data_IF_511507559838
#
_entry.id   IF_511507559838
#
_cell.length_a   1.000
_cell.length_b   1.000
_cell.length_c   1.000
_cell.angle_alpha   90.00
_cell.angle_beta   90.00
_cell.angle_gamma   90.00
#
_symmetry.space_group_name_H-M   'P 1'
#
loop_
_entity.id
_entity.type
_entity.pdbx_description
1 polymer ?
#
# COMPACT_ATOMS: atom_id res chain seq x y z
N UNK A 1 -6.18 16.79 -2.04
CA UNK A 1 -5.03 16.23 -2.38
C UNK A 1 -5.22 15.31 -2.14
N UNK A 2 -5.68 14.45 -1.71
CA UNK A 2 -5.74 13.38 -1.39
C UNK A 2 -6.36 13.15 -1.98
N UNK A 3 -7.75 12.73 -2.66
CA UNK A 3 -8.64 12.35 -3.80
C UNK A 3 -7.97 12.74 -5.38
N UNK A 4 -7.27 13.52 -5.19
CA UNK A 4 -6.75 14.06 -6.70
C UNK A 4 -5.44 12.88 -6.87
N UNK A 5 -4.49 12.48 -6.00
CA UNK A 5 -3.80 11.63 -6.17
C UNK A 5 -4.46 9.82 -6.18
N UNK A 6 -5.53 9.76 -5.52
CA UNK A 6 -6.22 8.12 -6.00
C UNK A 6 -6.76 8.33 -7.25
N UNK A 7 -7.17 9.63 -7.85
CA UNK A 7 -7.45 9.33 -9.38
C UNK A 7 -6.13 9.00 -10.02
N UNK A 8 -5.22 9.63 -9.96
CA UNK A 8 -4.08 10.36 -10.91
C UNK A 8 -3.54 8.24 -10.48
N UNK A 9 -3.74 7.56 -9.58
CA UNK A 9 -3.12 6.14 -9.21
C UNK A 9 -4.04 5.12 -10.28
N UNK A 10 -5.10 5.42 -10.30
CA UNK A 10 -6.03 4.63 -10.64
C UNK A 10 -6.27 4.75 -12.55
N UNK A 11 -5.47 6.04 -12.85
CA UNK A 11 -5.92 6.28 -14.37
C UNK A 11 -3.96 5.33 -14.34
N UNK A 12 -2.85 5.18 -13.88
CA UNK A 12 -1.97 4.46 -14.23
C UNK A 12 -1.71 3.10 -14.36
N UNK A 13 -2.88 2.98 -13.50
CA UNK A 13 -3.08 1.13 -13.07
C UNK A 13 -3.96 0.90 -14.61
N UNK A 14 -4.29 1.41 -15.07
CA UNK A 14 -4.99 1.47 -16.64
C UNK A 14 -3.84 1.02 -17.76
N UNK A 15 -2.45 1.01 -17.57
CA UNK A 15 -1.74 0.81 -18.35
C UNK A 15 -0.70 -0.10 -17.24
N UNK A 16 -0.82 -1.14 -16.42
CA UNK A 16 -0.05 -2.10 -15.89
C UNK A 16 0.83 -3.00 -16.86
N UNK A 17 1.87 -2.77 -16.65
CA UNK A 17 2.85 -3.89 -17.46
C UNK A 17 3.06 -4.94 -17.15
N UNK A 18 3.26 -6.02 -18.35
CA UNK A 18 3.07 -7.54 -18.19
C UNK A 18 3.90 -7.65 -16.87
N UNK A 19 5.46 -7.07 -16.62
CA UNK A 19 5.88 -7.31 -15.41
C UNK A 19 5.21 -6.88 -14.14
N UNK A 20 4.27 -5.91 -13.85
CA UNK A 20 3.88 -5.72 -13.21
C UNK A 20 2.50 -6.80 -12.78
N UNK A 21 1.88 -6.97 -13.78
CA UNK A 21 0.69 -7.97 -13.97
C UNK A 21 1.10 -9.57 -13.19
N UNK A 22 2.41 -9.84 -13.50
CA UNK A 22 2.88 -11.33 -13.20
C UNK A 22 3.72 -10.70 -11.72
N UNK A 23 3.84 -9.64 -11.36
CA UNK A 23 4.44 -9.63 -10.03
C UNK A 23 3.16 -9.45 -9.15
N UNK A 24 2.11 -9.13 -9.32
CA UNK A 24 0.77 -8.74 -8.67
C UNK A 24 0.40 -10.40 -8.44
N UNK A 25 0.57 -10.89 -9.55
CA UNK A 25 -0.40 -12.52 -9.31
C UNK A 25 0.53 -13.35 -8.47
N UNK A 26 1.34 -13.54 -8.65
CA UNK A 26 2.68 -14.07 -7.75
C UNK A 26 2.39 -13.68 -6.33
N UNK A 27 2.61 -12.58 -5.79
CA UNK A 27 1.96 -11.94 -4.19
C UNK A 27 0.42 -12.31 -4.22
N UNK A 28 -0.67 -11.93 -4.40
CA UNK A 28 -1.82 -12.93 -4.48
C UNK A 28 -1.48 -14.13 -4.28
N UNK A 29 -0.85 -14.77 -4.95
CA UNK A 29 -0.96 -16.56 -5.10
C UNK A 29 -0.36 -16.64 -3.17
N UNK A 30 0.74 -16.09 -3.13
CA UNK A 30 1.43 -16.41 -2.01
C UNK A 30 1.12 -15.65 -0.83
N UNK A 31 0.07 -14.67 -0.77
CA UNK A 31 -0.64 -14.25 0.14
C UNK A 31 -1.87 -14.81 0.10
N UNK A 32 -2.40 -15.68 -0.66
CA UNK A 32 -3.58 -16.49 -0.96
C UNK A 32 -2.93 -17.92 -0.29
N UNK A 33 -1.88 -18.08 -0.31
CA UNK A 33 -1.11 -19.91 0.37
C UNK A 33 -1.19 -19.58 1.89
N UNK A 34 -0.81 -18.67 2.08
CA UNK A 34 -0.58 -18.24 3.47
C UNK A 34 -1.58 -18.39 4.35
N UNK A 35 -2.65 -17.50 3.87
CA UNK A 35 -4.01 -17.80 4.80
C UNK A 35 -4.47 -19.04 4.69
N UNK A 36 -4.65 -19.48 3.34
CA UNK A 36 -4.95 -21.37 3.35
C UNK A 36 -4.19 -21.93 4.55
N UNK A 37 -3.30 -22.06 4.65
CA UNK A 37 -2.04 -22.46 6.15
C UNK A 37 -2.65 -21.30 7.59
N UNK A 38 -3.48 -20.93 7.06
CA UNK A 38 -3.91 -20.09 8.73
C UNK A 38 -2.95 -18.67 8.97
N UNK A 39 -2.57 -18.28 8.50
CA UNK A 39 -1.64 -16.93 8.45
C UNK A 39 -2.62 -15.90 7.68
N UNK A 40 -3.25 -15.18 8.83
CA UNK A 40 -3.87 -14.27 8.59
C UNK A 40 -3.21 -13.30 8.20
N UNK A 41 -2.67 -12.82 6.75
CA UNK A 41 -1.91 -11.56 6.24
C UNK A 41 -2.49 -11.16 4.96
N UNK A 42 -1.80 -9.96 4.46
CA UNK A 42 -2.25 -9.19 3.65
C UNK A 42 -1.15 -7.69 3.62
N UNK A 43 -1.42 -7.46 1.91
CA UNK A 43 -0.05 -6.29 1.91
C UNK A 43 -0.75 -5.19 1.40
N UNK A 44 -0.58 -3.78 2.09
CA UNK A 44 -0.70 -2.68 1.20
C UNK A 44 0.90 -2.27 0.20
N UNK A 45 0.60 -2.33 -1.10
CA UNK A 45 1.84 -1.69 -2.10
C UNK A 45 1.84 -0.87 -2.60
N UNK A 46 2.93 0.06 -2.43
CA UNK A 46 3.43 1.48 -2.68
C UNK A 46 4.27 1.37 -3.83
N UNK A 47 4.73 2.48 -4.32
CA UNK A 47 5.71 2.67 -5.05
C UNK A 47 5.54 1.89 -6.53
N UNK A 48 6.10 1.63 -7.54
CA UNK A 48 6.11 1.22 -8.57
C UNK A 48 5.07 0.03 -8.90
N UNK A 49 5.01 -0.54 -8.02
CA UNK A 49 4.22 -1.64 -8.37
C UNK A 49 2.50 -1.10 -8.13
N UNK A 50 2.44 -0.30 -7.02
CA UNK A 50 1.18 0.58 -7.21
C UNK A 50 0.54 1.37 -7.85
N UNK A 51 1.33 1.69 -8.76
CA UNK A 51 1.35 2.90 -10.05
C UNK A 51 1.15 1.33 -11.24
N UNK A 52 1.66 0.22 -11.07
CA UNK A 52 1.37 -0.44 -12.56
C UNK A 52 3.14 -0.42 -12.99
N UNK A 53 3.73 0.51 -13.43
CA UNK A 53 4.46 1.30 -13.99
C UNK A 53 6.11 0.54 -13.18
N UNK A 54 6.42 -1.04 -13.83
CA UNK A 54 7.26 -1.78 -13.20
C UNK A 54 8.56 -2.14 -14.37
N UNK A 55 9.88 -2.07 -13.32
CA UNK A 55 10.60 -3.06 -14.78
C UNK A 55 10.96 -4.41 -13.68
N UNK A 56 12.24 -4.99 -14.14
CA UNK A 56 12.73 -6.26 -13.54
C UNK A 56 13.38 -5.91 -12.46
N UNK A 57 14.14 -4.62 -12.81
CA UNK A 57 15.15 -4.21 -11.51
C UNK A 57 13.89 -3.30 -10.39
N UNK A 58 12.82 -3.14 -10.21
CA UNK A 58 11.92 -2.43 -9.14
C UNK A 58 12.13 -2.70 -8.33
N UNK A 59 12.64 -2.31 -7.00
CA UNK A 59 11.92 -2.99 -5.66
C UNK A 59 10.40 -3.43 -5.69
N UNK A 60 10.01 -3.75 -4.48
CA UNK A 60 8.56 -3.41 -4.50
C UNK A 60 8.38 -3.25 -2.90
N UNK A 61 8.07 -1.81 -3.02
CA UNK A 61 7.55 -1.59 -1.70
C UNK A 61 6.34 -1.83 -0.83
N UNK A 62 5.79 -2.77 0.56
CA UNK A 62 4.91 -2.48 1.07
C UNK A 62 4.85 -2.36 2.32
N UNK A 63 3.46 -2.15 3.00
CA UNK A 63 2.88 -2.59 4.38
C UNK A 63 2.55 -3.85 4.28
N UNK A 64 2.56 -4.31 5.74
CA UNK A 64 2.77 -5.82 6.27
C UNK A 64 1.64 -5.48 7.02
N UNK A 65 0.04 -6.27 6.80
CA UNK A 65 -1.19 -6.01 7.40
C UNK A 65 -1.17 -7.77 7.87
N UNK A 66 -1.13 -7.61 8.93
CA UNK A 66 -1.27 -9.25 9.64
C UNK A 66 -1.60 -9.41 11.01
N UNK A 67 -2.47 -10.28 11.54
CA UNK A 67 -2.78 -11.08 12.81
C UNK A 67 -1.62 -11.38 13.71
N UNK A 68 -1.42 -10.45 15.17
CA UNK A 68 -0.75 -10.17 15.93
C UNK A 68 -1.85 -10.08 17.27
N UNK A 69 -1.61 -11.88 18.59
CA UNK A 69 -2.16 -11.46 19.39
C UNK A 69 -1.03 -11.21 20.89
N UNK A 70 -0.10 -10.90 20.05
CA UNK A 70 1.71 -10.44 21.50
C UNK A 70 1.01 -9.34 21.46
N UNK A 71 0.82 -8.47 20.32
CA UNK A 71 1.14 -7.06 20.52
C UNK A 71 -0.42 -6.35 20.05
N UNK A 72 -1.27 -6.66 20.80
CA UNK A 72 -2.61 -6.52 20.97
C UNK A 72 -3.30 -5.07 21.00
N UNK A 73 -2.14 -4.16 21.95
CA UNK A 73 -2.87 -2.59 22.25
C UNK A 73 -1.69 -2.22 22.05
N UNK A 74 -0.79 -2.44 21.15
CA UNK A 74 0.39 -1.50 20.67
C UNK A 74 0.27 -1.06 19.00
N UNK A 75 -0.73 -0.93 18.39
CA UNK A 75 -0.44 -0.42 16.94
C UNK A 75 -0.03 -1.56 15.88
N UNK A 76 1.21 -1.55 16.32
CA UNK A 76 2.40 -1.97 15.18
C UNK A 76 2.58 -3.44 16.25
N UNK A 77 3.44 -4.06 15.14
CA UNK A 77 4.69 -5.12 15.73
C UNK A 77 6.21 -4.30 14.79
N UNK A 78 6.99 -4.38 16.84
CA UNK A 78 8.33 -4.05 16.22
C UNK A 78 8.67 -4.80 15.08
N UNK A 79 10.03 -4.67 14.85
CA UNK A 79 10.95 -5.25 13.98
C UNK A 79 11.13 -6.02 14.34
N UNK A 80 11.21 -6.69 15.62
CA UNK A 80 12.14 -7.83 16.65
C UNK A 80 10.71 -8.90 16.87
N UNK A 81 9.20 -8.89 16.34
CA UNK A 81 8.54 -9.26 16.62
C UNK A 81 8.60 -10.74 16.22
N UNK A 82 8.21 -11.65 16.67
CA UNK A 82 8.68 -13.02 16.34
C UNK A 82 7.71 -13.79 15.26
N UNK A 83 6.04 -13.28 15.40
CA UNK A 83 4.86 -13.33 14.47
C UNK A 83 5.29 -12.78 13.23
N UNK A 84 5.77 -11.59 12.97
CA UNK A 84 6.22 -10.95 11.81
C UNK A 84 6.98 -11.28 11.10
N UNK A 85 8.38 -11.66 11.60
CA UNK A 85 9.36 -11.91 10.84
C UNK A 85 9.10 -13.54 10.55
N UNK A 86 8.37 -14.44 10.90
CA UNK A 86 7.74 -16.05 11.18
C UNK A 86 7.19 -15.88 9.44
N UNK A 87 5.88 -15.00 9.06
CA UNK A 87 4.86 -14.68 8.67
C UNK A 87 5.92 -14.05 7.46
N UNK A 88 6.49 -12.58 7.52
CA UNK A 88 7.45 -12.38 6.56
C UNK A 88 8.41 -13.55 5.62
N UNK A 89 9.49 -14.39 6.54
CA UNK A 89 9.89 -15.26 5.73
C UNK A 89 9.41 -16.36 4.92
N UNK A 90 8.30 -16.43 5.78
CA UNK A 90 7.12 -17.49 4.94
C UNK A 90 6.52 -16.86 3.36
N UNK A 91 6.39 -15.87 3.62
CA UNK A 91 5.49 -14.96 2.61
C UNK A 91 6.82 -14.70 1.66
N UNK A 92 7.99 -14.46 1.42
CA UNK A 92 9.55 -14.27 1.01
C UNK A 92 9.63 -16.00 0.19
N UNK A 93 9.75 -17.14 1.04
CA UNK A 93 9.94 -18.01 0.89
C UNK A 93 9.01 -18.97 -0.19
N UNK A 94 7.56 -18.61 -0.03
CA UNK A 94 6.74 -18.80 -0.94
C UNK A 94 6.63 -18.21 -2.40
N UNK A 95 7.03 -16.98 -2.34
CA UNK A 95 7.25 -16.02 -3.25
C UNK A 95 8.26 -16.38 -4.04
N UNK A 96 9.46 -17.16 -3.55
CA UNK A 96 10.69 -17.43 -4.54
C UNK A 96 10.07 -18.42 -5.22
N UNK A 97 9.71 -19.64 -4.60
CA UNK A 97 8.98 -20.73 -5.02
C UNK A 97 7.85 -20.50 -6.46
N UNK A 98 7.13 -19.74 -6.63
CA UNK A 98 6.14 -19.59 -6.97
C UNK A 98 6.67 -17.96 -8.65
N UNK A 99 7.71 -18.07 -8.46
CA UNK A 99 8.68 -16.53 -8.40
C UNK A 99 9.73 -17.58 -9.71
N UNK A 100 10.09 -18.83 -9.22
CA UNK A 100 10.85 -19.73 -9.85
C UNK A 100 12.39 -19.33 -9.88
N UNK A 101 12.55 -18.48 -8.53
CA UNK A 101 13.64 -17.75 -8.18
C UNK A 101 13.94 -16.31 -9.21
N UNK A 102 13.53 -15.72 -9.91
CA UNK A 102 13.02 -14.75 -10.03
C UNK A 102 13.14 -13.70 -8.63
N UNK A 103 14.24 -12.45 -8.88
CA UNK A 103 14.34 -11.71 -7.47
C UNK A 103 13.46 -10.69 -7.45
N UNK A 104 12.74 -10.67 -6.36
CA UNK A 104 11.67 -9.89 -5.78
C UNK A 104 12.04 -9.52 -4.69
N UNK A 105 12.80 -7.77 -4.82
CA UNK A 105 13.22 -7.40 -4.03
C UNK A 105 11.75 -6.55 -3.09
N UNK A 106 11.61 -7.30 -1.61
CA UNK A 106 10.66 -6.23 -0.85
C UNK A 106 11.04 -5.72 0.09
N UNK A 107 10.74 -4.48 0.16
CA UNK A 107 11.27 -3.63 1.46
C UNK A 107 9.74 -3.70 2.20
N UNK A 108 9.71 -4.06 3.26
CA UNK A 108 8.53 -3.66 4.17
C UNK A 108 8.53 -2.66 5.00
N UNK A 109 7.87 -1.26 4.58
CA UNK A 109 8.13 -0.15 4.99
C UNK A 109 7.51 -0.12 6.77
N UNK A 110 6.28 -0.76 6.19
CA UNK A 110 6.15 -0.68 8.25
C UNK A 110 4.93 -1.59 8.18
N UNK A 111 4.60 -2.35 8.81
CA UNK A 111 3.77 -3.21 9.76
C UNK A 111 2.45 -3.16 10.39
N UNK A 112 1.29 -3.39 10.57
CA UNK A 112 0.10 -3.20 11.26
C UNK A 112 -0.78 -4.43 11.53
N UNK A 113 -0.79 -3.88 13.19
CA UNK A 113 -1.37 -5.60 13.72
C UNK A 113 -2.95 -5.05 13.64
N UNK A 114 -3.68 -6.08 12.49
CA UNK A 114 -5.27 -6.05 12.65
C UNK A 114 -5.93 -6.27 13.81
N UNK A 115 -5.22 -6.92 14.80
CA UNK A 115 -6.43 -7.27 15.70
C UNK A 115 -6.13 -6.22 16.82
N UNK A 116 -5.13 -5.52 16.88
CA UNK A 116 -5.47 -3.95 17.20
C UNK A 116 -6.57 -2.88 16.13
N UNK A 117 -6.65 -3.03 15.40
CA UNK A 117 -7.95 -2.45 14.42
C UNK A 117 -9.83 -3.09 15.01
N UNK A 118 -9.37 -4.61 15.22
CA UNK A 118 -10.30 -4.76 15.46
C UNK A 118 -10.52 -4.04 17.40
N UNK A 119 -9.88 -4.84 17.99
CA UNK A 119 -9.92 -4.11 19.24
C UNK A 119 -10.36 -2.36 19.61
N UNK A 120 -9.44 -1.70 18.79
CA UNK A 120 -9.92 -0.01 18.45
C UNK A 120 -11.56 0.12 18.01
N UNK A 121 -11.86 -1.16 17.32
CA UNK A 121 -13.41 -0.75 16.69
C UNK A 121 -14.06 -1.13 17.76
N UNK A 122 -13.94 -2.41 18.53
CA UNK A 122 -14.74 -2.61 19.49
C UNK A 122 -15.04 -2.01 20.50
N UNK A 123 -14.05 -1.55 21.42
CA UNK A 123 -13.29 -0.59 22.26
C UNK A 123 -14.63 0.79 22.54
N UNK A 124 -15.25 0.42 23.71
CA UNK A 124 -16.34 1.53 24.02
C UNK A 124 -15.65 3.03 23.83
N UNK A 125 -14.36 3.12 25.01
CA UNK A 125 -13.47 4.06 24.79
C UNK A 125 -12.31 4.46 23.61
N UNK A 126 -11.96 5.10 22.71
CA UNK A 126 -11.18 4.74 21.71
C UNK A 126 -9.58 5.21 21.99
N UNK A 127 -8.78 3.72 21.92
CA UNK A 127 -7.36 4.06 22.16
C UNK A 127 -6.86 5.36 21.08
N UNK A 128 -5.29 5.34 21.11
CA UNK A 128 -4.76 6.15 20.57
C UNK A 128 -4.63 5.85 19.09
N UNK A 129 -4.74 7.07 17.94
CA UNK A 129 -5.66 7.17 17.02
C UNK A 129 -4.46 6.99 15.52
N UNK A 130 -3.40 6.84 16.20
CA UNK A 130 -2.11 6.77 14.96
C UNK A 130 -1.91 5.71 14.34
N UNK A 131 -2.19 4.14 14.97
CA UNK A 131 -2.30 3.06 13.90
C UNK A 131 -3.44 3.34 13.13
N UNK A 132 -4.73 3.98 13.59
CA UNK A 132 -5.96 3.67 12.80
C UNK A 132 -5.76 4.69 11.65
N UNK A 133 -5.16 5.93 11.80
CA UNK A 133 -4.48 7.51 10.67
C UNK A 133 -3.74 6.46 9.85
N UNK A 134 -3.16 5.75 9.65
CA UNK A 134 -1.61 5.25 9.14
C UNK A 134 -1.92 3.71 8.38
N UNK A 135 -3.33 3.06 8.75
CA UNK A 135 -3.99 1.87 8.44
C UNK A 135 -5.07 2.88 7.25
N UNK A 136 -5.83 3.80 7.24
CA UNK A 136 -6.48 4.23 6.43
C UNK A 136 -5.91 5.02 5.64
N UNK A 137 -4.48 5.51 5.67
CA UNK A 137 -3.43 6.34 5.01
C UNK A 137 -2.78 5.42 3.83
N UNK A 138 -2.04 4.40 4.20
CA UNK A 138 -1.67 3.40 3.49
C UNK A 138 -2.75 2.15 2.49
N UNK A 139 -3.93 2.31 3.10
CA UNK A 139 -5.16 2.08 2.35
C UNK A 139 -5.45 3.15 1.24
N UNK A 140 -5.36 4.07 1.69
CA UNK A 140 -5.75 5.86 0.53
C UNK A 140 -4.44 5.39 -0.36
N UNK A 141 -3.27 5.10 -0.13
CA UNK A 141 -1.93 5.28 -0.65
C UNK A 141 -2.21 4.17 -1.71
N UNK A 142 -2.25 2.83 -1.44
CA UNK A 142 -1.57 1.68 -1.78
C UNK A 142 -2.44 1.24 -2.64
N UNK A 143 -1.91 -0.24 -3.47
CA UNK A 143 -3.12 -1.34 -4.15
C UNK A 143 -2.84 -2.20 -2.80
N UNK A 144 -4.39 -2.99 -2.66
CA UNK A 144 -4.14 -3.82 -1.71
C UNK A 144 -4.19 -5.37 -2.68
N UNK A 145 -3.39 -6.27 -1.36
CA UNK A 145 -3.17 -7.14 -1.76
C UNK A 145 -4.09 -8.49 -0.79
N UNK A 146 -4.98 -9.35 -1.09
CA UNK A 146 -5.87 -9.88 -0.22
C UNK A 146 -6.75 -8.93 0.57
N UNK A 147 -7.27 -7.98 -0.02
CA UNK A 147 -8.51 -6.87 -0.16
C UNK A 147 -9.71 -7.84 0.67
N UNK A 148 -10.01 -8.69 0.46
CA UNK A 148 -11.07 -9.68 1.72
C UNK A 148 -10.97 -9.91 2.70
N UNK A 149 -9.79 -9.94 3.64
CA UNK A 149 -9.58 -10.17 4.81
C UNK A 149 -9.41 -8.92 5.37
N UNK A 150 -9.04 -7.75 4.93
CA UNK A 150 -9.35 -5.97 4.99
C UNK A 150 -10.46 -5.41 5.21
N UNK A 151 -11.20 -5.63 3.95
CA UNK A 151 -11.87 -4.79 3.72
C UNK A 151 -13.27 -4.03 4.48
N UNK A 152 -14.16 -5.21 5.41
CA UNK A 152 -14.47 -4.99 6.65
C UNK A 152 -13.85 -4.07 7.84
N UNK A 153 -13.01 -3.71 8.07
CA UNK A 153 -12.09 -2.95 8.51
C UNK A 153 -12.05 -1.60 8.06
N UNK A 154 -11.62 -1.28 7.11
CA UNK A 154 -12.27 -0.11 5.95
C UNK A 154 -13.23 0.64 6.30
N UNK A 155 -14.33 -0.18 5.63
CA UNK A 155 -15.85 0.01 5.91
C UNK A 155 -16.22 0.21 6.97
N UNK A 156 -15.90 -0.20 8.02
CA UNK A 156 -16.18 0.40 9.20
C UNK A 156 -15.73 1.77 9.72
N UNK A 157 -14.42 1.96 9.59
CA UNK A 157 -13.71 3.00 10.01
C UNK A 157 -14.42 4.14 9.29
N UNK A 158 -14.46 3.83 7.54
CA UNK A 158 -15.00 5.47 6.60
C UNK A 158 -16.45 5.09 6.91
N UNK A 159 -17.36 4.47 7.44
CA UNK A 159 -18.69 4.87 8.16
C UNK A 159 -18.99 5.65 9.56
N UNK A 160 -17.39 6.09 9.81
CA UNK A 160 -17.48 6.96 10.87
C UNK A 160 -17.49 8.51 10.27
N UNK A 161 -18.04 9.38 9.89
CA UNK A 161 -17.71 10.74 9.20
C UNK A 161 -16.61 11.60 10.22
N UNK A 162 -16.69 11.62 11.59
CA UNK A 162 -15.56 12.37 12.74
C UNK A 162 -13.98 11.67 12.42
N UNK A 163 -13.99 10.67 12.48
CA UNK A 163 -12.92 9.95 11.78
C UNK A 163 -12.11 10.26 10.91
N UNK A 164 -13.23 10.53 9.46
CA UNK A 164 -12.97 10.44 8.28
C UNK A 164 -12.29 12.12 8.00
N UNK A 165 -13.44 12.59 8.51
CA UNK A 165 -13.16 14.23 8.48
C UNK A 165 -11.20 14.35 9.30
N UNK A 166 -11.32 13.75 10.91
CA UNK A 166 -9.40 14.11 10.80
C UNK A 166 -8.68 13.37 10.47
N UNK A 167 -8.79 12.18 9.72
CA UNK A 167 -8.05 11.71 8.75
C UNK A 167 -7.97 12.35 7.46
N UNK A 168 -8.98 13.78 6.79
CA UNK A 168 -8.50 13.94 5.64
C UNK A 168 -7.86 15.36 5.88
N UNK A 169 -7.69 15.81 7.14
CA UNK A 169 -6.85 16.64 7.94
C UNK A 169 -5.30 16.11 7.87
N UNK A 170 -5.50 15.33 8.72
CA UNK A 170 -3.86 13.92 8.79
C UNK A 170 -3.09 13.64 7.92
N UNK A 171 -4.42 12.91 6.91
CA UNK A 171 -3.94 12.10 5.51
C UNK A 171 -3.58 13.38 4.28
N UNK A 172 -3.62 14.37 4.33
CA UNK A 172 -3.19 16.14 3.20
C UNK A 172 -2.05 16.42 3.94
N UNK A 173 -1.68 16.57 5.76
CA UNK A 173 -0.50 16.75 5.73
C UNK A 173 0.47 15.39 5.66
N UNK A 174 0.37 14.78 6.02
CA UNK A 174 0.82 13.27 5.58
C UNK A 174 1.67 13.21 4.17
N UNK A 175 0.06 13.45 3.19
CA UNK A 175 0.94 13.10 1.60
C UNK A 175 1.62 14.06 1.47
N UNK A 176 1.71 15.61 1.75
CA UNK A 176 2.57 16.33 1.34
C UNK A 176 3.56 16.18 1.93
N UNK A 177 3.98 15.53 3.07
CA UNK A 177 5.49 15.38 3.50
C UNK A 177 6.10 13.66 3.05
N UNK A 178 4.90 12.92 2.32
CA UNK A 178 5.36 12.00 1.82
C UNK A 178 5.48 12.50 0.68
N UNK A 179 5.07 13.18 -0.44
CA UNK A 179 5.39 13.08 -1.76
C UNK A 179 6.68 14.30 -1.94
N UNK A 180 6.92 15.29 -0.50
CA UNK A 180 8.09 15.86 -0.41
C UNK A 180 9.53 15.28 -0.62
N UNK A 181 9.48 13.57 -0.36
CA UNK A 181 10.73 13.02 0.03
C UNK A 181 11.11 12.91 -1.55
N UNK A 182 12.72 13.31 -1.74
CA UNK A 182 13.01 13.39 -2.72
C UNK A 182 12.61 11.78 -3.76
N UNK A 183 12.74 10.99 -3.05
CA UNK A 183 12.23 9.84 -3.83
C UNK A 183 10.73 9.24 -4.55
N UNK A 184 10.12 10.12 -4.07
CA UNK A 184 8.68 10.11 -5.00
C UNK A 184 8.41 11.09 -5.88
N UNK A 185 8.78 12.02 -6.04
CA UNK A 185 9.37 13.08 -7.54
C UNK A 185 10.35 12.34 -8.46
N UNK A 186 11.28 12.10 -7.84
CA UNK A 186 11.91 11.39 -8.82
C UNK A 186 11.10 9.32 -9.52
N UNK A 187 10.09 9.41 -8.41
CA UNK A 187 9.51 8.04 -9.11
C UNK A 187 8.30 8.48 -10.40
N UNK A 188 7.89 9.77 -10.28
CA UNK A 188 6.90 10.33 -11.01
C UNK A 188 7.60 10.28 -12.25
N UNK A 189 8.41 11.05 -11.88
CA UNK A 189 9.56 10.92 -13.30
C UNK A 189 9.81 9.66 -14.20
N UNK A 190 10.38 9.04 -13.45
CA UNK A 190 10.30 7.45 -14.00
C UNK A 190 9.04 6.91 -14.63
N UNK A 191 7.72 7.04 -13.51
CA UNK A 191 6.48 6.50 -14.71
C UNK A 191 6.59 7.21 -15.85
N UNK A 192 6.62 8.76 -15.49
CA UNK A 192 6.07 9.10 -17.38
C UNK A 192 7.41 8.60 -18.69
N UNK A 193 8.06 8.32 -17.97
CA UNK A 193 9.30 8.53 -18.97
C UNK A 193 9.72 6.79 -19.58
N UNK A 194 8.87 5.74 -18.58
CA UNK A 194 7.84 4.28 -18.52
C UNK A 194 7.19 4.10 -19.88
N UNK A 195 6.10 5.52 -19.68
CA UNK A 195 4.92 5.37 -20.64
C UNK A 195 5.33 5.58 -21.79
N UNK A 196 5.92 7.20 -22.09
CA UNK A 196 6.42 7.15 -22.87
C UNK A 196 7.29 6.67 -24.22
N UNK A 197 8.09 5.60 -23.27
CA UNK A 197 8.96 5.20 -23.75
C UNK A 197 8.29 3.52 -24.55
N UNK A 198 7.28 3.36 -24.03
CA UNK A 198 6.33 2.37 -24.63
C UNK A 198 5.80 2.89 -25.14
N UNK A 199 5.35 3.63 -26.22
CA UNK A 199 4.52 4.27 -27.02
C UNK A 199 3.16 4.34 -26.70
N UNK A 200 2.76 3.76 -25.12
CA UNK A 200 1.51 4.42 -24.58
C UNK A 200 1.15 5.97 -24.76
N UNK A 201 0.45 5.99 -25.90
CA UNK A 201 -0.37 7.48 -25.62
C UNK A 201 -0.95 7.72 -24.49
N UNK A 202 -0.83 8.85 -23.66
CA UNK A 202 -1.49 9.17 -22.61
C UNK A 202 -2.66 10.00 -23.02
N UNK A 203 -4.26 9.76 -22.12
CA UNK A 203 -5.00 10.69 -22.62
C UNK A 203 -4.53 12.11 -22.35
N UNK A 204 -5.04 13.04 -22.74
CA UNK A 204 -4.19 14.14 -22.43
C UNK A 204 -5.10 14.91 -20.99
N UNK A 205 -6.08 14.75 -20.20
CA UNK A 205 -6.62 14.74 -19.35
C UNK A 205 -5.96 14.36 -18.03
N UNK A 206 -5.18 13.03 -18.35
CA UNK A 206 -3.91 12.96 -17.61
C UNK A 206 -2.58 13.83 -17.36
N UNK A 207 -2.33 13.90 -18.79
CA UNK A 207 -1.26 14.76 -18.66
C UNK A 207 -1.67 16.16 -17.79
N UNK A 208 -2.74 16.80 -18.35
CA UNK A 208 -3.43 17.93 -17.32
C UNK A 208 -3.73 17.53 -16.02
N UNK A 209 -3.91 16.35 -15.43
CA UNK A 209 -4.75 15.97 -13.85
C UNK A 209 -2.40 16.13 -13.44
N UNK A 210 -1.91 15.74 -14.01
CA UNK A 210 -0.15 15.49 -13.55
C UNK A 210 0.34 16.92 -13.36
N UNK A 211 0.62 17.80 -14.50
CA UNK A 211 0.54 18.68 -14.33
C UNK A 211 -0.09 19.45 -13.43
N UNK A 212 -1.11 19.92 -13.01
CA UNK A 212 -2.00 20.14 -12.13
C UNK A 212 -1.55 19.56 -10.97
N UNK A 213 -1.54 18.38 -10.53
CA UNK A 213 -1.13 17.88 -9.28
C UNK A 213 0.45 18.21 -8.80
N UNK A 214 1.45 18.47 -10.03
CA UNK A 214 3.15 18.78 -9.58
C UNK A 214 2.78 20.30 -9.68
N UNK A 215 1.87 20.96 -10.17
CA UNK A 215 2.04 22.65 -9.85
C UNK A 215 0.93 23.14 -9.01
N UNK A 216 -0.09 22.31 -8.44
CA UNK A 216 -0.67 22.51 -7.22
C UNK A 216 0.56 22.59 -6.06
N UNK A 217 1.56 22.22 -6.01
CA UNK A 217 2.73 21.82 -5.50
C UNK A 217 3.86 23.80 -5.47
N UNK A 218 3.52 24.93 -6.04
CA UNK A 218 3.68 25.82 -6.35
C UNK A 218 3.26 27.22 -5.73
N UNK A 219 2.11 26.82 -5.24
CA UNK A 219 1.24 27.51 -4.78
C UNK A 219 1.20 27.88 -3.25
#
# INVERSE_FOLDING_TARGET
MVEAYQALKHSYRNYDTKVALRRMQALRRSVQELNRRGYAIALELLGSLNFGLVESSSDVDCILLHYCHEHLHEGECGLGCPNMIFKRDQLLSILKEKTRGETFHIEFLDVLNLKYIEHWLEADSKPEHEPIMRFLFYRFLGRPVNRPLVIHYYEQLEANPELMREFHEYGSQALSAYIQTSGHRHSFTKYNERIQSHQIRLPRDLIEELRNYLDLEQQ
#
